data_IF_464449401414
#
_entry.id   IF_464449401414
#
_cell.length_a   1.000
_cell.length_b   1.000
_cell.length_c   1.000
_cell.angle_alpha   90.00
_cell.angle_beta   90.00
_cell.angle_gamma   90.00
#
_symmetry.space_group_name_H-M   'P 1'
#
loop_
_entity.id
_entity.type
_entity.pdbx_description
1 polymer ?
#
# COMPACT_ATOMS: atom_id res chain seq x y z
N UNK A 1 22.67 -23.01 17.63
CA UNK A 1 21.10 -22.57 18.09
C UNK A 1 20.81 -21.45 17.28
N UNK A 2 19.99 -21.54 16.39
CA UNK A 2 20.13 -20.16 15.61
C UNK A 2 18.18 -19.49 16.05
N UNK A 3 18.82 -18.23 17.35
CA UNK A 3 17.40 -17.73 17.50
C UNK A 3 16.51 -16.90 16.35
N UNK A 4 15.99 -17.10 15.70
CA UNK A 4 15.07 -16.58 14.77
C UNK A 4 14.52 -15.24 15.15
N UNK A 5 15.49 -14.02 15.06
CA UNK A 5 15.50 -12.55 14.88
C UNK A 5 13.98 -12.27 14.62
N UNK A 6 13.50 -10.96 14.46
CA UNK A 6 11.64 -10.75 14.40
C UNK A 6 12.04 -10.37 12.84
N UNK A 7 11.75 -10.52 11.82
CA UNK A 7 10.96 -10.06 10.49
C UNK A 7 11.57 -9.01 10.06
N UNK A 8 12.25 -9.06 9.69
CA UNK A 8 13.71 -7.71 8.83
C UNK A 8 12.84 -6.56 8.55
N UNK A 9 13.77 -5.79 7.66
CA UNK A 9 13.02 -4.56 7.28
C UNK A 9 11.95 -5.11 5.86
N UNK A 10 11.01 -4.75 5.91
CA UNK A 10 9.93 -4.32 4.95
C UNK A 10 10.20 -3.04 4.42
N UNK A 11 10.08 -3.59 2.84
CA UNK A 11 9.31 -2.01 1.78
C UNK A 11 8.27 -2.31 1.64
N UNK A 12 7.10 -0.99 1.83
CA UNK A 12 5.63 -1.28 1.10
C UNK A 12 6.14 -0.62 -0.31
N UNK A 13 5.29 -0.79 -1.22
CA UNK A 13 5.47 -0.15 -2.60
C UNK A 13 3.87 -0.11 -3.03
N UNK A 14 3.39 1.45 -3.28
CA UNK A 14 1.99 1.77 -3.49
C UNK A 14 2.12 1.67 -5.11
N UNK A 15 1.04 1.03 -5.89
CA UNK A 15 1.22 1.15 -7.17
C UNK A 15 -0.86 1.42 -6.94
N UNK A 16 -1.27 2.15 -7.99
CA UNK A 16 -2.45 2.46 -8.16
C UNK A 16 -3.16 2.17 -9.76
N UNK A 17 -3.95 1.86 -9.81
CA UNK A 17 -4.96 1.79 -11.69
C UNK A 17 -6.25 2.13 -11.41
N UNK A 18 -6.47 2.88 -12.28
CA UNK A 18 -7.81 3.61 -13.00
C UNK A 18 -8.06 1.99 -13.42
N UNK A 19 -9.45 1.63 -13.15
CA UNK A 19 -10.03 0.25 -13.45
C UNK A 19 -11.68 0.62 -13.65
N UNK A 20 -12.08 -0.05 -14.63
CA UNK A 20 -13.35 -0.19 -15.59
C UNK A 20 -13.87 -1.47 -15.25
N UNK A 21 -15.58 -1.21 -14.72
CA UNK A 21 -15.85 -3.04 -15.10
C UNK A 21 -17.27 -2.57 -15.81
N UNK A 22 -17.73 -3.34 -16.82
CA UNK A 22 -18.47 -3.49 -17.14
C UNK A 22 -19.51 -4.90 -17.27
N UNK A 23 -20.47 -4.10 -16.72
CA UNK A 23 -21.51 -5.87 -16.85
C UNK A 23 -22.62 -5.41 -18.11
N UNK A 24 -22.42 -6.99 -19.10
CA UNK A 24 -23.17 -6.78 -19.92
C UNK A 24 -24.50 -7.55 -19.36
N UNK A 25 -25.13 -7.23 -18.51
CA UNK A 25 -27.40 -7.33 -18.27
C UNK A 25 -27.80 -6.22 -18.69
N UNK A 26 -29.18 -6.07 -19.20
CA UNK A 26 -30.14 -5.37 -20.09
C UNK A 26 -30.07 -3.70 -18.89
N UNK A 27 -29.46 -3.36 -18.02
CA UNK A 27 -29.46 -1.89 -17.59
C UNK A 27 -27.20 -2.60 -17.33
N UNK A 28 -26.65 -1.45 -18.14
CA UNK A 28 -25.14 -1.10 -18.43
C UNK A 28 -25.11 -0.53 -17.24
N UNK A 29 -24.12 -1.16 -16.38
CA UNK A 29 -23.56 -0.39 -15.00
C UNK A 29 -22.43 0.00 -15.26
N UNK A 30 -22.05 0.90 -15.20
CA UNK A 30 -19.82 1.56 -15.61
C UNK A 30 -20.10 1.81 -13.89
N UNK A 31 -19.03 1.32 -13.46
CA UNK A 31 -18.34 1.45 -12.67
C UNK A 31 -16.76 1.95 -12.66
N UNK A 32 -16.31 3.11 -11.84
CA UNK A 32 -15.15 3.66 -12.12
C UNK A 32 -14.42 3.70 -10.44
N UNK A 33 -13.44 2.94 -10.23
CA UNK A 33 -12.55 2.80 -9.28
C UNK A 33 -11.22 2.95 -9.44
N UNK A 34 -10.40 3.27 -8.52
CA UNK A 34 -8.73 2.89 -8.11
C UNK A 34 -8.35 1.70 -7.64
N UNK A 35 -7.67 1.01 -8.15
CA UNK A 35 -7.17 0.06 -6.56
C UNK A 35 -5.83 0.29 -6.53
N UNK A 36 -6.00 0.20 -4.98
CA UNK A 36 -4.52 0.34 -4.13
C UNK A 36 -4.11 -0.78 -4.22
N UNK A 37 -2.40 -0.99 -4.44
CA UNK A 37 -2.15 -2.56 -4.31
C UNK A 37 -0.74 -1.92 -3.06
N UNK A 38 -0.66 -2.78 -2.19
CA UNK A 38 0.43 -3.25 -0.93
C UNK A 38 1.55 -4.45 -1.33
N UNK A 39 2.73 -4.48 -1.35
CA UNK A 39 2.83 -5.34 -1.51
C UNK A 39 4.62 -5.33 -0.11
N UNK A 40 4.20 -6.75 0.74
CA UNK A 40 5.53 -6.97 1.63
C UNK A 40 7.00 -7.20 1.10
N UNK A 41 7.88 -6.88 1.40
CA UNK A 41 9.31 -7.66 0.67
C UNK A 41 10.11 -7.88 2.27
N UNK A 42 11.07 -9.18 2.10
CA UNK A 42 12.24 -9.09 3.12
C UNK A 42 13.48 -8.27 2.83
N UNK A 43 14.54 -8.25 3.61
CA UNK A 43 15.25 -7.80 3.27
C UNK A 43 16.31 -7.89 2.13
N UNK A 44 15.80 -8.97 1.60
CA UNK A 44 16.66 -9.76 0.35
C UNK A 44 15.91 -9.20 -0.92
N UNK A 45 14.22 -8.36 -0.53
CA UNK A 45 13.48 -7.90 -1.85
C UNK A 45 12.94 -9.30 -2.11
N UNK A 46 12.72 -10.09 -1.83
CA UNK A 46 11.45 -11.65 -1.65
C UNK A 46 10.23 -10.75 -1.16
N UNK A 47 9.31 -11.10 -2.07
CA UNK A 47 7.75 -10.56 -1.95
C UNK A 47 7.16 -11.91 -0.64
N UNK A 48 7.12 -11.40 0.38
CA UNK A 48 6.73 -12.03 1.87
C UNK A 48 4.93 -12.13 1.05
N UNK A 49 4.33 -11.07 0.92
CA UNK A 49 3.15 -10.96 0.79
C UNK A 49 2.76 -9.84 -0.47
N UNK A 50 1.50 -10.15 -1.29
CA UNK A 50 0.78 -8.77 -1.47
C UNK A 50 -0.68 -8.69 -1.43
N UNK A 51 -1.36 -7.43 -1.45
CA UNK A 51 -2.41 -7.22 -1.33
C UNK A 51 -2.96 -5.98 -1.87
N UNK A 52 -4.21 -6.29 -2.61
CA UNK A 52 -5.03 -5.51 -3.45
C UNK A 52 -6.23 -5.29 -2.52
N UNK A 53 -6.78 -3.97 -2.85
CA UNK A 53 -8.45 -3.60 -2.70
C UNK A 53 -8.84 -2.84 -3.49
N UNK A 54 -10.10 -2.50 -3.69
CA UNK A 54 -10.97 -1.50 -4.67
C UNK A 54 -10.85 -0.20 -3.40
N UNK A 55 -10.90 0.99 -4.09
CA UNK A 55 -10.97 2.20 -3.74
C UNK A 55 -11.44 3.22 -4.23
N UNK A 56 -11.91 4.46 -3.84
CA UNK A 56 -12.94 5.42 -4.64
C UNK A 56 -12.14 5.79 -5.36
N UNK A 57 -12.49 6.33 -6.80
CA UNK A 57 -12.42 7.10 -7.70
C UNK A 57 -11.48 8.52 -7.30
N UNK A 58 -10.49 8.71 -7.41
CA UNK A 58 -9.41 10.06 -6.79
C UNK A 58 -8.60 10.57 -7.13
N UNK A 59 -8.03 11.60 -7.37
CA UNK A 59 -6.78 11.98 -7.94
C UNK A 59 -5.08 11.47 -7.48
N UNK A 60 -4.39 11.07 -8.34
CA UNK A 60 -3.08 10.11 -7.95
C UNK A 60 -2.50 10.32 -6.70
N UNK A 61 -2.70 11.88 -6.71
CA UNK A 61 -1.96 12.07 -4.90
C UNK A 61 -2.66 11.69 -3.65
N UNK A 62 -3.90 11.71 -3.60
CA UNK A 62 -5.12 11.18 -2.77
C UNK A 62 -5.28 9.61 -2.67
N UNK A 63 -4.38 8.75 -3.85
CA UNK A 63 -4.60 6.98 -4.13
C UNK A 63 -3.19 7.02 -3.52
N UNK A 64 -2.28 7.57 -3.74
CA UNK A 64 -0.79 7.26 -2.93
C UNK A 64 -0.82 7.62 -1.28
N UNK A 65 -1.39 8.51 -1.19
CA UNK A 65 -1.44 8.68 0.21
C UNK A 65 -2.40 8.07 0.79
N UNK A 66 -3.78 7.63 0.51
CA UNK A 66 -4.30 6.28 1.04
C UNK A 66 -3.77 4.94 1.07
N UNK A 67 -2.94 4.68 -0.58
CA UNK A 67 -2.35 3.19 -0.49
C UNK A 67 -0.47 3.34 1.27
N UNK A 68 -0.25 4.58 1.20
CA UNK A 68 0.79 4.75 2.38
C UNK A 68 0.18 4.05 3.83
N UNK A 69 -1.30 5.33 3.70
CA UNK A 69 -1.97 4.96 5.22
C UNK A 69 -2.54 3.77 5.27
N UNK A 70 -2.68 2.70 4.17
CA UNK A 70 -3.05 1.30 4.24
C UNK A 70 -1.68 0.44 4.27
N UNK A 71 -0.53 0.93 4.19
CA UNK A 71 0.59 -0.30 4.25
C UNK A 71 0.88 -0.08 5.64
N UNK A 72 0.82 1.05 6.63
CA UNK A 72 0.85 1.26 7.89
C UNK A 72 0.06 0.30 8.38
N UNK A 73 -1.63 0.42 7.81
CA UNK A 73 -2.66 -0.56 8.89
C UNK A 73 -2.13 -2.23 8.63
N UNK A 74 -1.71 -2.03 7.54
CA UNK A 74 -1.32 -3.82 7.11
C UNK A 74 0.04 -4.10 8.20
N UNK A 75 0.75 -2.54 8.29
CA UNK A 75 2.35 -3.46 9.26
C UNK A 75 1.52 -3.49 10.19
N UNK A 76 0.56 -2.93 11.00
CA UNK A 76 0.01 -2.87 12.94
C UNK A 76 -0.90 -4.06 12.53
N UNK A 77 -1.64 -4.23 12.14
CA UNK A 77 -2.64 -5.65 12.03
C UNK A 77 -1.88 -7.15 11.75
N UNK A 78 -0.33 -7.23 10.88
CA UNK A 78 0.55 -8.24 10.87
C UNK A 78 1.78 -7.97 12.16
N UNK A 79 1.68 -7.81 12.74
CA UNK A 79 2.34 -7.37 13.77
C UNK A 79 4.21 -7.10 13.34
N UNK A 80 4.35 -6.41 12.18
CA UNK A 80 5.83 -5.89 12.03
C UNK A 80 6.21 -4.98 12.39
N UNK A 81 7.45 -5.27 13.23
CA UNK A 81 8.36 -4.80 14.24
C UNK A 81 9.33 -3.47 13.83
N UNK A 82 9.65 -3.84 12.59
CA UNK A 82 10.62 -2.56 11.81
C UNK A 82 10.32 -2.90 10.31
N UNK A 83 9.36 -1.80 9.93
CA UNK A 83 8.99 -1.17 8.28
C UNK A 83 9.58 0.01 8.13
N UNK A 84 9.88 0.03 6.67
CA UNK A 84 10.32 0.77 5.53
C UNK A 84 9.43 1.21 4.63
N UNK A 85 8.50 1.99 4.78
CA UNK A 85 7.88 2.43 3.73
C UNK A 85 8.09 3.15 2.87
N UNK A 86 8.06 2.68 1.69
CA UNK A 86 8.59 3.04 -0.07
C UNK A 86 7.09 3.78 -0.83
N UNK A 87 7.16 4.97 -1.26
CA UNK A 87 6.74 4.93 -2.50
C UNK A 87 6.73 6.05 -3.39
N UNK A 88 6.61 6.11 -4.48
CA UNK A 88 6.51 6.86 -5.92
C UNK A 88 6.71 8.24 -5.77
N UNK A 89 5.51 8.71 -5.16
CA UNK A 89 4.84 9.96 -4.52
C UNK A 89 6.17 10.61 -3.66
N UNK A 90 7.29 11.64 -4.04
CA UNK A 90 7.93 12.20 -3.24
C UNK A 90 6.93 13.12 -1.96
N UNK A 91 6.41 13.88 -2.84
CA UNK A 91 5.14 14.61 -1.77
C UNK A 91 4.68 13.83 -0.50
N UNK A 92 3.86 12.48 -0.71
CA UNK A 92 3.32 11.78 0.35
C UNK A 92 4.74 11.39 0.98
N UNK A 93 5.78 11.06 0.95
CA UNK A 93 6.75 10.39 1.64
C UNK A 93 7.43 10.98 2.75
N UNK A 94 7.59 12.76 1.85
CA UNK A 94 8.35 13.81 2.75
C UNK A 94 7.16 14.03 3.63
N UNK A 95 5.75 14.22 3.51
CA UNK A 95 4.76 14.68 4.75
C UNK A 95 4.53 13.34 5.49
N UNK A 96 5.06 11.97 5.26
CA UNK A 96 4.84 11.00 6.07
C UNK A 96 6.15 11.15 7.03
N UNK A 97 7.37 11.41 6.67
CA UNK A 97 8.37 11.34 7.44
C UNK A 97 8.18 12.46 8.35
N UNK A 98 7.81 13.88 7.90
CA UNK A 98 7.37 14.89 8.65
C UNK A 98 6.88 14.38 10.12
N UNK A 99 5.61 13.59 9.77
CA UNK A 99 4.66 13.27 11.03
C UNK A 99 5.25 12.14 11.92
N UNK A 100 6.79 11.21 11.13
CA UNK A 100 6.82 10.12 12.15
C UNK A 100 8.20 11.05 13.03
N UNK A 101 8.12 11.89 13.05
CA UNK A 101 9.40 12.96 13.65
C UNK A 101 8.98 13.29 14.85
N UNK A 102 7.58 13.78 14.96
CA UNK A 102 6.82 14.59 15.41
C UNK A 102 5.95 13.58 16.70
N UNK A 103 5.98 12.46 16.47
CA UNK A 103 5.78 11.36 17.84
C UNK A 103 6.64 10.81 18.74
#
# INVERSE_FOLDING_TARGET
MWTKEPKGNFTVKSVYKASQEYSYNSQAIFKEFTTLAVVARDENGQILNAWAKEHILCDPLQVEAAALFWAVQLATEKDFKHVIIEGDSKICIDAFKWKSELC
#
